data_IF_275900941140
#
_entry.id   IF_275900941140
#
_cell.length_a   1.000
_cell.length_b   1.000
_cell.length_c   1.000
_cell.angle_alpha   90.00
_cell.angle_beta   90.00
_cell.angle_gamma   90.00
#
_symmetry.space_group_name_H-M   'P 1'
#
loop_
_entity.id
_entity.type
_entity.pdbx_description
1 polymer ?
#
# COMPACT_ATOMS: atom_id res chain seq x y z
N UNK A 1 -8.02 34.73 16.41
CA UNK A 1 -6.52 34.74 16.01
C UNK A 1 -5.41 34.09 16.49
N UNK A 2 -5.21 33.20 17.36
CA UNK A 2 -4.58 31.78 17.81
C UNK A 2 -4.63 30.66 17.07
N UNK A 3 -6.25 30.84 16.81
CA UNK A 3 -6.44 29.47 15.80
C UNK A 3 -6.09 29.29 14.88
N UNK A 4 -5.85 31.03 14.05
CA UNK A 4 -5.16 30.72 12.63
C UNK A 4 -3.94 30.00 12.60
N UNK A 5 -2.41 30.66 14.12
CA UNK A 5 -1.57 29.65 14.46
C UNK A 5 -1.36 28.92 14.33
N UNK A 6 -2.22 28.02 15.13
CA UNK A 6 -2.42 26.65 15.48
C UNK A 6 -2.39 25.29 13.95
N UNK A 7 -3.64 26.11 13.44
CA UNK A 7 -3.71 25.67 11.62
C UNK A 7 -2.39 25.79 11.16
N UNK A 8 -1.81 27.18 11.04
CA UNK A 8 -0.66 27.18 10.24
C UNK A 8 0.21 26.62 10.49
N UNK A 9 1.01 26.13 12.30
CA UNK A 9 1.46 25.18 12.69
C UNK A 9 1.58 24.14 12.64
N UNK A 10 0.36 22.80 12.19
CA UNK A 10 -0.03 21.94 11.76
C UNK A 10 0.12 21.47 10.13
N UNK A 11 -0.14 22.94 9.42
CA UNK A 11 0.29 22.82 8.18
C UNK A 11 1.39 22.57 7.78
N UNK A 12 2.37 23.47 8.74
CA UNK A 12 3.69 23.47 8.92
C UNK A 12 4.05 21.86 8.63
N UNK A 13 3.99 20.76 9.79
CA UNK A 13 4.55 19.79 10.00
C UNK A 13 3.89 18.88 9.20
N UNK A 14 2.35 19.15 8.90
CA UNK A 14 2.02 18.06 7.41
C UNK A 14 2.60 18.27 6.07
N UNK A 15 3.20 19.37 5.94
CA UNK A 15 4.18 19.85 4.60
C UNK A 15 5.48 19.09 4.74
N UNK A 16 6.12 19.01 5.83
CA UNK A 16 7.84 19.14 5.66
C UNK A 16 7.51 16.82 6.11
N UNK A 17 6.11 16.41 6.44
CA UNK A 17 6.28 14.95 6.20
C UNK A 17 5.74 14.24 5.23
N UNK A 18 4.87 14.75 4.73
CA UNK A 18 3.72 13.94 4.05
C UNK A 18 3.05 14.53 2.94
N UNK A 19 3.57 15.03 1.75
CA UNK A 19 3.03 16.17 0.56
C UNK A 19 1.49 15.66 0.36
N UNK A 20 0.98 14.92 0.28
CA UNK A 20 -0.22 14.25 0.05
C UNK A 20 -1.72 14.88 1.25
N UNK A 21 -1.06 15.35 1.99
CA UNK A 21 -1.83 15.06 4.07
C UNK A 21 -2.28 16.89 3.25
N UNK A 22 -1.48 17.42 2.24
CA UNK A 22 -1.61 19.18 1.80
C UNK A 22 -3.38 19.25 1.44
N UNK A 23 -3.99 18.56 0.73
CA UNK A 23 -5.11 18.70 -0.10
C UNK A 23 -6.18 19.15 0.95
N UNK A 24 -6.04 17.48 1.93
CA UNK A 24 -6.84 17.67 2.80
C UNK A 24 -7.31 19.11 3.74
N UNK A 25 -5.88 19.09 4.44
CA UNK A 25 -5.44 20.37 5.42
C UNK A 25 -6.20 21.63 4.49
N UNK A 26 -5.24 22.17 3.45
CA UNK A 26 -6.06 23.14 2.88
C UNK A 26 -7.82 23.11 2.27
N UNK A 27 -8.45 22.31 2.36
CA UNK A 27 -9.36 22.09 2.45
C UNK A 27 -10.22 21.98 3.64
N UNK A 28 -9.71 21.81 4.91
CA UNK A 28 -10.47 22.42 5.98
C UNK A 28 -10.18 23.47 6.36
N UNK A 29 -8.65 24.09 6.03
CA UNK A 29 -8.59 25.52 6.45
C UNK A 29 -9.48 26.44 5.51
N UNK A 30 -9.61 26.26 4.27
CA UNK A 30 -11.03 27.00 3.50
C UNK A 30 -12.36 26.88 4.08
N UNK A 31 -12.58 25.76 4.65
CA UNK A 31 -13.73 25.89 4.79
C UNK A 31 -14.04 26.31 6.82
N UNK A 32 -12.65 26.41 7.55
CA UNK A 32 -13.16 27.33 8.88
C UNK A 32 -12.88 28.32 8.45
N UNK A 33 -11.71 28.41 7.59
CA UNK A 33 -12.10 30.44 7.00
C UNK A 33 -12.74 31.01 6.25
N UNK A 34 -13.66 29.96 5.74
CA UNK A 34 -15.00 30.79 5.39
C UNK A 34 -16.20 30.92 6.16
N UNK A 35 -15.97 29.98 7.53
CA UNK A 35 -17.14 30.28 8.48
C UNK A 35 -16.35 30.84 9.14
N UNK A 36 -15.15 31.90 9.89
CA UNK A 36 -15.15 32.85 10.45
C UNK A 36 -15.32 34.52 10.02
N UNK A 37 -14.86 34.21 8.23
CA UNK A 37 -15.25 35.78 7.95
C UNK A 37 -16.36 36.66 8.07
N UNK A 38 -17.05 37.34 8.55
CA UNK A 38 -17.83 38.38 8.59
C UNK A 38 -18.31 38.91 7.58
N UNK A 39 -19.63 39.13 7.46
CA UNK A 39 -20.09 40.15 6.36
C UNK A 39 -19.92 39.80 4.86
N UNK A 40 -20.24 39.29 4.25
CA UNK A 40 -20.63 38.61 2.50
C UNK A 40 -22.05 38.81 1.99
N UNK A 41 -22.25 39.21 1.23
CA UNK A 41 -23.85 39.01 0.58
C UNK A 41 -24.45 38.20 0.63
N UNK A 42 -25.82 38.34 1.14
CA UNK A 42 -26.60 37.14 1.01
C UNK A 42 -26.53 36.15 0.30
N UNK A 43 -26.54 36.43 -0.95
CA UNK A 43 -26.53 35.55 -2.28
C UNK A 43 -25.12 34.80 -2.61
N UNK A 44 -23.89 34.99 -2.27
CA UNK A 44 -22.81 34.07 -2.23
C UNK A 44 -22.59 33.35 -0.92
N UNK A 45 -23.59 33.79 -0.05
CA UNK A 45 -23.51 32.91 1.17
C UNK A 45 -24.23 31.74 0.89
N UNK A 46 -25.51 31.74 0.68
CA UNK A 46 -26.42 30.16 -0.16
C UNK A 46 -25.59 29.76 -0.46
N UNK A 47 -24.92 30.08 -2.08
CA UNK A 47 -23.70 29.38 -2.83
C UNK A 47 -22.65 28.76 -2.18
N UNK A 48 -21.69 29.24 -0.93
CA UNK A 48 -20.82 28.63 -0.26
C UNK A 48 -21.51 27.73 0.45
N UNK A 49 -22.42 27.67 1.17
CA UNK A 49 -23.68 27.29 2.00
C UNK A 49 -23.70 25.47 1.02
N UNK A 50 -24.49 25.74 0.70
CA UNK A 50 -24.59 24.79 -0.67
C UNK A 50 -22.79 23.66 -0.84
N UNK A 51 -22.35 24.51 -1.70
CA UNK A 51 -20.72 23.84 -1.70
C UNK A 51 -20.66 23.19 -0.06
N UNK A 52 -20.21 23.92 0.57
CA UNK A 52 -19.86 23.25 1.52
C UNK A 52 -20.60 21.86 2.44
N UNK A 53 -22.00 22.06 1.77
CA UNK A 53 -22.47 20.88 2.51
C UNK A 53 -22.21 19.52 1.00
N UNK A 54 -22.60 19.59 0.24
CA UNK A 54 -22.06 19.25 -1.12
C UNK A 54 -20.31 18.52 -0.95
N UNK A 55 -19.72 18.92 -0.56
CA UNK A 55 -18.43 18.73 -0.29
C UNK A 55 -18.32 18.03 1.09
N UNK A 56 -19.47 18.15 2.14
CA UNK A 56 -19.05 17.33 3.05
C UNK A 56 -20.03 16.10 3.09
N UNK A 57 -21.17 16.31 2.32
CA UNK A 57 -21.73 14.89 1.76
C UNK A 57 -20.74 14.04 1.15
N UNK A 58 -19.83 14.72 0.11
CA UNK A 58 -18.80 13.88 -0.67
C UNK A 58 -18.24 13.30 -0.01
N UNK A 59 -17.21 14.00 1.00
CA UNK A 59 -16.48 13.40 2.05
C UNK A 59 -16.81 12.31 2.99
N UNK A 60 -18.21 12.12 3.58
CA UNK A 60 -18.50 11.17 4.15
C UNK A 60 -19.13 10.04 3.00
N UNK A 61 -19.16 10.44 2.09
CA UNK A 61 -19.39 8.81 1.24
C UNK A 61 -17.96 8.34 1.05
N UNK A 62 -16.90 9.07 0.78
CA UNK A 62 -15.68 8.42 0.42
C UNK A 62 -15.01 8.05 1.75
N UNK A 63 -15.52 8.25 3.05
CA UNK A 63 -15.32 8.01 4.50
C UNK A 63 -15.60 6.55 4.73
N UNK A 64 -17.09 6.14 4.32
CA UNK A 64 -17.97 5.52 4.15
C UNK A 64 -17.57 4.34 3.57
N UNK A 65 -17.12 4.63 2.37
CA UNK A 65 -16.08 3.67 1.19
C UNK A 65 -14.97 2.84 1.71
N UNK A 66 -14.49 4.00 2.25
CA UNK A 66 -13.03 3.77 2.46
C UNK A 66 -13.26 2.43 3.90
N UNK A 67 -14.24 3.16 5.06
CA UNK A 67 -14.42 2.16 6.05
C UNK A 67 -15.05 0.92 5.53
N UNK A 68 -15.69 0.81 4.76
CA UNK A 68 -16.01 -0.41 4.05
C UNK A 68 -15.13 -1.63 3.39
N UNK A 69 -14.20 -0.93 2.76
CA UNK A 69 -13.02 -1.32 2.12
C UNK A 69 -12.07 -1.84 3.16
N UNK A 70 -11.86 -1.21 4.39
CA UNK A 70 -11.13 -1.23 5.51
C UNK A 70 -11.45 -2.96 6.23
N UNK A 71 -12.96 -2.97 6.32
CA UNK A 71 -13.07 -3.91 6.89
C UNK A 71 -13.46 -5.14 5.89
N UNK A 72 -13.59 -5.07 4.96
CA UNK A 72 -13.15 -6.19 3.99
C UNK A 72 -11.94 -6.61 3.93
N UNK A 73 -10.60 -5.62 3.62
CA UNK A 73 -9.55 -5.87 4.24
C UNK A 73 -8.98 -6.66 5.93
N UNK A 74 -9.68 -5.97 6.51
CA UNK A 74 -9.14 -6.41 7.80
C UNK A 74 -9.67 -8.15 8.32
N UNK A 75 -10.92 -8.07 7.56
CA UNK A 75 -11.66 -9.37 7.47
C UNK A 75 -10.79 -10.42 7.06
N UNK A 76 -10.07 -10.13 5.39
CA UNK A 76 -9.20 -11.07 4.92
C UNK A 76 -7.99 -11.41 5.43
N UNK A 77 -7.59 -10.31 6.54
CA UNK A 77 -6.59 -10.64 7.20
C UNK A 77 -6.71 -11.52 8.32
N UNK A 78 -7.79 -11.32 9.17
CA UNK A 78 -7.67 -12.40 10.17
C UNK A 78 -7.86 -13.64 9.72
N UNK A 79 -8.68 -13.96 8.62
CA UNK A 79 -9.52 -15.24 8.77
C UNK A 79 -8.33 -15.70 7.54
N UNK A 80 -7.26 -15.29 6.49
CA UNK A 80 -6.34 -15.55 5.99
C UNK A 80 -5.37 -16.24 6.51
N UNK A 81 -5.15 -16.26 7.62
CA UNK A 81 -4.52 -17.29 8.39
C UNK A 81 -4.91 -18.48 8.93
N UNK A 82 -5.77 -18.78 8.62
CA UNK A 82 -6.38 -20.49 8.56
C UNK A 82 -6.91 -20.72 7.48
N UNK A 83 -6.20 -21.86 6.50
CA UNK A 83 -6.52 -22.45 5.51
C UNK A 83 -7.72 -22.62 5.38
N UNK A 84 -8.68 -23.22 6.14
CA UNK A 84 -10.44 -23.60 5.97
C UNK A 84 -11.10 -22.12 5.51
N UNK A 85 -10.32 -20.91 5.62
CA UNK A 85 -10.87 -19.77 5.48
C UNK A 85 -10.80 -18.94 3.98
N UNK A 86 -9.14 -19.08 3.76
CA UNK A 86 -8.45 -18.96 2.55
C UNK A 86 -9.76 -18.24 1.54
N UNK A 87 -10.75 -18.87 0.85
CA UNK A 87 -11.60 -18.37 0.33
C UNK A 87 -12.65 -17.40 0.06
N UNK A 88 -12.98 -17.35 1.49
CA UNK A 88 -13.62 -16.18 2.14
C UNK A 88 -12.67 -14.82 2.28
N UNK A 89 -11.37 -15.39 2.87
CA UNK A 89 -10.51 -14.10 2.35
C UNK A 89 -9.84 -13.37 1.37
N UNK A 90 -9.69 -14.68 0.40
CA UNK A 90 -9.72 -14.27 -1.49
C UNK A 90 -10.93 -12.99 -1.49
N UNK A 91 -12.11 -14.05 -1.36
CA UNK A 91 -13.12 -13.11 -2.24
C UNK A 91 -13.60 -11.79 -1.62
N UNK A 92 -13.16 -11.39 -0.07
CA UNK A 92 -13.27 -9.92 0.81
C UNK A 92 -12.00 -9.11 -0.06
N UNK A 93 -10.92 -9.99 -0.50
CA UNK A 93 -10.02 -8.89 -1.56
C UNK A 93 -10.54 -8.96 -2.54
N UNK A 94 -10.96 -9.41 -3.37
CA UNK A 94 -12.03 -9.06 -4.55
C UNK A 94 -12.97 -7.68 -4.70
N UNK A 95 -13.63 -8.15 -3.27
CA UNK A 95 -14.48 -7.47 -3.36
C UNK A 95 -14.48 -5.71 -2.85
N UNK A 96 -12.99 -5.59 -2.55
CA UNK A 96 -12.34 -3.94 -2.25
C UNK A 96 -12.20 -3.59 -4.04
N UNK A 97 -12.16 -2.86 -4.50
CA UNK A 97 -13.02 -2.00 -5.74
C UNK A 97 -10.90 -1.73 -6.48
N UNK A 98 -10.89 -1.79 -7.64
CA UNK A 98 -9.31 -0.86 -8.27
C UNK A 98 -8.79 0.36 -7.66
N UNK A 99 -9.77 0.98 -7.63
CA UNK A 99 -9.98 2.74 -7.48
C UNK A 99 -9.56 2.85 -5.69
N UNK A 100 -10.07 1.76 -5.15
CA UNK A 100 -9.67 2.42 -3.78
C UNK A 100 -8.65 2.71 -3.53
N UNK A 101 -8.47 3.46 -1.95
CA UNK A 101 -7.66 3.65 -1.25
C UNK A 101 -6.55 2.43 -0.71
N UNK A 102 -7.27 1.58 -0.39
CA UNK A 102 -6.62 0.65 -0.21
C UNK A 102 -6.09 -0.64 -1.02
N UNK A 103 -6.29 -0.52 -2.61
CA UNK A 103 -5.62 -1.24 -3.51
C UNK A 103 -4.49 -1.31 -3.62
N UNK A 104 -3.46 -0.82 -3.24
CA UNK A 104 -2.17 -1.15 -2.48
C UNK A 104 -1.80 -2.09 -1.63
N UNK A 105 -2.62 -1.78 -0.49
CA UNK A 105 -2.79 -3.12 0.32
C UNK A 105 -2.94 -4.13 0.38
N UNK A 106 -4.10 -4.19 -0.74
CA UNK A 106 -4.88 -5.84 -1.12
C UNK A 106 -3.59 -6.18 -2.14
N UNK A 107 -3.36 -5.40 -3.27
CA UNK A 107 -1.99 -5.97 -3.88
C UNK A 107 -0.31 -6.63 -2.76
N UNK A 108 -0.46 -5.36 -1.71
CA UNK A 108 0.95 -6.24 -0.49
C UNK A 108 0.39 -7.85 0.00
N UNK A 109 -1.26 -7.39 -0.13
CA UNK A 109 -1.06 -8.88 0.93
C UNK A 109 -1.50 -9.97 -0.15
N UNK A 110 -2.14 -9.60 -1.31
CA UNK A 110 -2.06 -10.71 -2.08
C UNK A 110 -0.41 -11.22 -2.85
N UNK A 111 0.07 -10.04 -3.04
CA UNK A 111 1.55 -10.73 -3.14
C UNK A 111 2.83 -11.34 -2.35
N UNK A 112 2.68 -11.07 -0.65
CA UNK A 112 2.54 -11.89 0.17
C UNK A 112 1.73 -12.96 0.77
N UNK A 113 0.74 -13.65 -0.19
CA UNK A 113 0.18 -14.74 0.59
C UNK A 113 0.38 -15.42 -1.28
N UNK A 114 0.78 -14.85 -2.22
CA UNK A 114 0.93 -15.73 -3.51
C UNK A 114 2.03 -17.04 -3.17
N UNK A 115 1.60 -17.87 -3.75
CA UNK A 115 2.59 -19.05 -4.25
C UNK A 115 3.17 -18.53 -5.44
N UNK A 116 4.79 -17.86 -5.64
CA UNK A 116 5.27 -17.76 -6.58
C UNK A 116 5.81 -19.10 -7.65
N UNK A 117 5.96 -20.05 -7.57
CA UNK A 117 5.95 -20.95 -8.07
C UNK A 117 4.80 -21.78 -9.02
N UNK A 118 3.67 -20.92 -8.57
CA UNK A 118 2.32 -21.82 -9.03
C UNK A 118 1.80 -20.61 -9.25
N UNK A 119 1.94 -19.40 -9.46
CA UNK A 119 0.82 -18.20 -10.20
C UNK A 119 1.34 -18.34 -11.07
N UNK A 120 0.41 -17.63 -12.65
CA UNK A 120 1.10 -16.77 -13.66
C UNK A 120 2.01 -15.98 -13.24
N UNK A 121 3.05 -16.08 -14.14
CA UNK A 121 4.40 -14.85 -13.81
C UNK A 121 4.32 -13.72 -14.44
N UNK A 122 3.24 -13.31 -15.06
CA UNK A 122 2.89 -11.78 -15.83
C UNK A 122 1.76 -11.25 -14.34
N UNK A 123 0.88 -11.80 -14.19
CA UNK A 123 -0.04 -11.57 -12.80
C UNK A 123 0.85 -11.20 -11.98
N UNK A 124 1.35 -12.02 -11.43
CA UNK A 124 2.54 -12.33 -10.04
C UNK A 124 3.39 -11.14 -10.24
N UNK A 125 3.70 -10.89 -11.09
CA UNK A 125 5.07 -9.34 -11.21
C UNK A 125 4.08 -8.54 -11.04
N UNK A 126 3.15 -8.21 -12.23
CA UNK A 126 2.33 -7.03 -11.72
C UNK A 126 1.57 -6.99 -10.30
N UNK A 127 1.20 -7.60 -9.52
CA UNK A 127 0.60 -7.70 -8.06
C UNK A 127 2.00 -7.09 -7.28
N UNK A 128 3.08 -7.74 -7.10
CA UNK A 128 3.95 -7.60 -6.86
C UNK A 128 5.24 -6.60 -6.95
N UNK A 129 5.18 -5.77 -8.15
CA UNK A 129 5.44 -4.84 -8.51
C UNK A 129 4.59 -3.98 -7.48
N UNK A 130 3.76 -3.91 -7.55
CA UNK A 130 2.88 -2.94 -6.29
C UNK A 130 3.05 -2.79 -5.64
N UNK A 131 3.25 -4.26 -4.47
CA UNK A 131 4.03 -4.38 -2.82
C UNK A 131 5.03 -3.89 -2.83
N UNK A 132 6.02 -4.12 -4.02
CA UNK A 132 7.64 -3.62 -3.72
C UNK A 132 7.76 -2.06 -3.88
N UNK A 133 6.62 -1.46 -4.22
CA UNK A 133 7.09 -0.18 -4.40
C UNK A 133 6.02 0.94 -3.53
N UNK A 134 5.15 0.11 -2.59
CA UNK A 134 4.17 0.52 -1.66
C UNK A 134 4.68 0.41 -0.37
N UNK A 135 4.75 -0.79 0.01
CA UNK A 135 4.76 -1.41 1.60
C UNK A 135 6.09 -3.12 1.03
N UNK A 136 7.15 -2.85 0.53
CA UNK A 136 8.42 -4.17 0.37
C UNK A 136 8.29 -5.00 2.15
N UNK A 137 8.00 -5.96 1.71
CA UNK A 137 8.29 -7.34 2.79
C UNK A 137 9.61 -7.92 1.99
N UNK A 138 10.30 -8.51 2.82
CA UNK A 138 10.74 -9.83 2.80
C UNK A 138 9.85 -11.20 1.64
N UNK A 139 8.68 -11.22 2.18
CA UNK A 139 8.09 -12.65 1.47
C UNK A 139 7.79 -11.79 0.30
N UNK A 140 7.27 -10.35 0.22
CA UNK A 140 6.84 -9.72 -1.23
C UNK A 140 7.97 -9.48 -1.97
N UNK A 141 9.03 -9.23 -1.21
CA UNK A 141 10.69 -8.89 -1.92
C UNK A 141 10.87 -10.67 -2.52
N UNK A 142 10.86 -11.81 -1.58
CA UNK A 142 11.07 -13.29 -2.02
C UNK A 142 10.23 -13.51 -3.38
N UNK A 143 8.89 -13.58 -3.34
CA UNK A 143 7.85 -13.83 -3.96
C UNK A 143 8.49 -13.02 -5.30
N UNK A 144 8.47 -11.39 -5.19
CA UNK A 144 9.02 -11.13 -6.56
C UNK A 144 10.28 -11.55 -7.63
N UNK A 145 11.30 -11.97 -6.06
CA UNK A 145 12.43 -12.32 -7.06
C UNK A 145 12.31 -13.31 -7.84
N UNK A 146 11.40 -14.60 -7.23
CA UNK A 146 11.49 -15.87 -7.72
C UNK A 146 10.39 -15.72 -8.66
N UNK A 147 9.50 -14.89 -8.92
CA UNK A 147 8.98 -14.35 -10.23
C UNK A 147 9.06 -13.81 -11.41
N UNK A 148 10.74 -13.04 -11.13
CA UNK A 148 11.40 -12.21 -11.88
C UNK A 148 12.50 -13.80 -12.45
N UNK A 149 12.90 -14.76 -11.58
CA UNK A 149 14.06 -15.73 -12.39
C UNK A 149 12.90 -16.73 -13.03
N UNK A 150 11.71 -16.85 -12.63
CA UNK A 150 10.63 -17.94 -13.83
C UNK A 150 10.21 -16.99 -14.87
N UNK A 151 10.50 -15.33 -14.93
CA UNK A 151 10.51 -14.72 -16.18
C UNK A 151 11.73 -15.15 -17.13
N UNK A 152 13.00 -15.49 -16.86
CA UNK A 152 14.01 -15.85 -17.39
C UNK A 152 15.22 -14.57 -16.64
N UNK A 153 14.55 -13.79 -16.04
CA UNK A 153 15.56 -12.29 -16.00
C UNK A 153 16.41 -12.68 -14.13
N UNK A 154 17.19 -13.69 -14.39
CA UNK A 154 17.65 -14.11 -13.21
C UNK A 154 19.04 -13.24 -12.48
N UNK A 155 19.45 -12.49 -13.28
CA UNK A 155 20.33 -11.24 -12.85
C UNK A 155 19.73 -10.18 -12.17
N UNK A 156 18.49 -10.15 -12.77
CA UNK A 156 17.77 -9.29 -11.73
C UNK A 156 17.04 -9.88 -10.71
N UNK A 157 16.20 -10.63 -10.39
CA UNK A 157 16.12 -11.56 -9.10
C UNK A 157 16.94 -11.63 -8.37
N UNK A 158 18.45 -12.19 -8.29
CA UNK A 158 19.48 -11.90 -7.69
C UNK A 158 19.38 -10.98 -6.97
N UNK A 159 20.14 -9.73 -7.98
CA UNK A 159 20.27 -8.48 -7.58
C UNK A 159 19.15 -7.81 -6.80
N UNK A 160 17.72 -8.07 -6.64
CA UNK A 160 16.51 -7.81 -5.83
C UNK A 160 16.82 -8.54 -4.80
N UNK A 161 17.48 -10.09 -4.76
CA UNK A 161 17.49 -10.29 -3.45
C UNK A 161 18.29 -9.96 -2.61
N UNK A 162 19.71 -9.34 -3.54
CA UNK A 162 21.28 -8.76 -2.54
C UNK A 162 20.29 -7.26 -2.07
N UNK A 163 19.43 -6.54 -2.88
CA UNK A 163 19.30 -5.35 -2.21
C UNK A 163 17.99 -5.42 -0.91
N UNK A 164 17.21 -6.67 -0.84
CA UNK A 164 16.66 -6.90 -0.27
C UNK A 164 17.02 -7.42 1.28
N UNK A 165 18.06 -8.32 1.26
CA UNK A 165 19.18 -8.46 2.26
C UNK A 165 19.82 -7.48 2.94
N UNK A 166 20.36 -6.84 2.43
CA UNK A 166 21.11 -5.24 2.82
C UNK A 166 19.63 -4.36 3.35
N UNK A 167 18.25 -4.36 2.89
CA UNK A 167 17.48 -3.58 3.41
C UNK A 167 17.36 -4.11 4.76
N UNK A 168 16.59 -5.08 4.51
CA UNK A 168 16.26 -6.08 6.10
C UNK A 168 17.21 -6.23 6.63
N UNK A 169 18.55 -5.00 7.02
CA UNK A 169 19.34 -5.71 7.98
C UNK A 169 19.44 -5.90 9.51
N UNK A 170 17.45 -5.71 10.24
CA UNK A 170 17.55 -6.28 11.16
C UNK A 170 17.01 -7.70 11.24
N UNK A 171 16.45 -8.32 10.43
CA UNK A 171 15.64 -9.88 10.23
C UNK A 171 17.11 -10.69 9.07
N UNK A 172 18.06 -10.54 9.06
CA UNK A 172 18.93 -10.98 7.92
C UNK A 172 19.00 -12.10 8.02
N UNK A 173 18.05 -13.02 8.30
CA UNK A 173 17.90 -14.76 8.51
C UNK A 173 16.51 -14.43 7.70
N UNK A 174 15.81 -14.06 7.55
CA UNK A 174 14.16 -14.00 7.12
C UNK A 174 14.02 -14.49 5.52
N UNK A 175 15.00 -13.73 5.21
CA UNK A 175 15.43 -13.79 3.59
C UNK A 175 15.80 -14.99 3.02
N UNK A 176 16.52 -15.52 3.85
CA UNK A 176 17.62 -17.17 3.74
C UNK A 176 16.05 -18.11 4.30
N UNK A 177 15.75 -18.02 5.58
CA UNK A 177 14.55 -18.60 5.46
C UNK A 177 13.76 -19.22 4.51
N UNK A 178 12.62 -17.58 4.09
CA UNK A 178 12.13 -18.07 3.13
C UNK A 178 11.90 -18.63 1.68
N UNK A 179 13.71 -18.65 1.45
CA UNK A 179 14.28 -18.41 0.44
C UNK A 179 14.08 -20.33 0.20
N UNK A 180 15.14 -20.56 0.98
CA UNK A 180 14.41 -22.25 1.26
C UNK A 180 13.77 -22.97 1.64
N UNK A 181 12.64 -22.54 1.98
CA UNK A 181 11.27 -22.98 1.98
C UNK A 181 10.66 -23.28 0.61
N UNK A 182 11.42 -22.41 -0.40
CA UNK A 182 11.16 -22.50 -1.83
C UNK A 182 12.09 -23.21 -2.29
N UNK A 183 13.19 -23.28 -2.36
CA UNK A 183 13.91 -24.15 -2.77
C UNK A 183 13.63 -25.65 -2.62
N UNK A 184 13.24 -26.06 -1.30
CA UNK A 184 13.03 -27.23 -0.98
C UNK A 184 11.76 -27.82 -1.86
N UNK A 185 11.07 -27.07 -2.88
CA UNK A 185 9.91 -26.96 -3.48
C UNK A 185 10.58 -27.11 -4.85
N UNK A 186 11.28 -26.69 -4.99
CA UNK A 186 12.27 -26.37 -6.99
C UNK A 186 13.74 -26.01 -6.67
N UNK A 187 14.43 -26.59 -6.51
CA UNK A 187 15.93 -27.13 -6.30
C UNK A 187 16.52 -26.61 -7.32
N UNK A 188 16.04 -25.82 -8.60
CA UNK A 188 16.31 -24.85 -8.87
C UNK A 188 16.56 -23.32 -8.95
N UNK A 189 16.06 -22.79 -7.49
CA UNK A 189 15.86 -21.65 -7.15
C UNK A 189 17.35 -21.75 -6.39
N UNK A 190 17.93 -22.50 -6.26
CA UNK A 190 19.70 -22.37 -5.65
C UNK A 190 20.37 -21.74 -6.39
N UNK A 191 20.45 -21.57 -7.63
CA UNK A 191 20.55 -20.08 -8.24
C UNK A 191 20.73 -19.41 -8.49
N UNK A 192 19.32 -18.95 -7.32
CA UNK A 192 18.95 -17.30 -6.69
C UNK A 192 20.12 -16.69 -5.45
N UNK A 193 21.06 -18.34 -4.19
CA UNK A 193 21.45 -18.10 -3.27
C UNK A 193 23.09 -17.67 -3.58
N UNK A 194 23.73 -17.52 -5.01
CA UNK A 194 25.08 -17.51 -5.47
C UNK A 194 24.88 -16.13 -4.96
N UNK A 195 26.29 -15.69 -4.11
CA UNK A 195 27.02 -14.24 -4.08
C UNK A 195 27.16 -14.26 -5.43
N UNK A 196 27.07 -12.89 -6.22
CA UNK A 196 27.55 -12.48 -7.17
C UNK A 196 29.21 -12.44 -6.60
N UNK A 197 30.09 -13.33 -7.42
CA UNK A 197 31.23 -12.84 -6.77
C UNK A 197 31.70 -11.77 -8.35
N UNK A 198 31.38 -10.36 -7.68
CA UNK A 198 31.62 -8.98 -8.59
C UNK A 198 32.99 -9.34 -8.61
N UNK A 199 33.60 -8.76 -9.52
CA UNK A 199 34.84 -8.41 -9.50
C UNK A 199 34.57 -6.68 -8.66
N UNK A 200 35.96 -6.90 -8.07
CA UNK A 200 36.13 -5.50 -6.81
C UNK A 200 36.90 -4.55 -7.89
#
# INVERSE_FOLDING_TARGET
TWTISVFVILGLHALIEYPLSYAYFLGLLTVVTSISGGSWRVGRRLTATALTIGLAAWGGLVLAELHRDYQLLEFALATGKRQAQLPQAKSALLDIPPGSLLSPWVATTACVSLDPLQVSVSDGLAVCGVAMHFAPTIESGVNAAVLKWRAGLTDEARDSLHRLRIATGYDRGGVERRLDGLILRDEKLVVLRQKQNGPE
#
